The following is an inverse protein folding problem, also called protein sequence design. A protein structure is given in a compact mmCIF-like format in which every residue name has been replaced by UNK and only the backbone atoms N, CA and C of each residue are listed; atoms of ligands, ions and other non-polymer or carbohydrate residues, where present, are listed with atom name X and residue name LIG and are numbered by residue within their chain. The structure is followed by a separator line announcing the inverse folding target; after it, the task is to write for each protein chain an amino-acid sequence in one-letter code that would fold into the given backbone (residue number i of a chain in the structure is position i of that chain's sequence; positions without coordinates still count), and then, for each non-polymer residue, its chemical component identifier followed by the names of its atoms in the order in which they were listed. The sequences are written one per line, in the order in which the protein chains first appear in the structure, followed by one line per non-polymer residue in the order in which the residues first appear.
data_IF_879185676518
#
_entry.id   IF_879185676518
#
_cell.length_a   1.000
_cell.length_b   1.000
_cell.length_c   1.000
_cell.angle_alpha   90.00
_cell.angle_beta   90.00
_cell.angle_gamma   90.00
#
_symmetry.space_group_name_H-M   'P 1'
#
loop_
_entity.id
_entity.type
_entity.pdbx_description
1 polymer ?
#
# COMPACT_ATOMS: atom_id res chain seq x y z
N UNK A 1 -0.14 -3.08 30.69
CA UNK A 1 -1.81 -3.87 31.38
C UNK A 1 -1.16 -2.09 31.94
N UNK A 2 -2.20 -1.16 31.07
CA UNK A 2 -2.18 0.22 31.67
C UNK A 2 -3.82 0.31 32.09
N UNK A 3 -4.19 0.55 33.65
CA UNK A 3 -5.50 0.41 34.36
C UNK A 3 -6.22 1.99 33.59
N UNK A 4 -7.53 1.68 33.17
CA UNK A 4 -8.20 2.53 32.97
C UNK A 4 -9.02 3.18 34.12
N UNK A 5 -8.98 4.83 34.00
CA UNK A 5 -9.89 4.98 35.96
C UNK A 5 -11.46 4.18 35.51
N UNK A 6 -12.21 4.36 34.73
CA UNK A 6 -13.48 4.12 34.75
C UNK A 6 -14.43 2.71 34.22
N UNK A 7 -13.30 1.99 35.08
CA UNK A 7 -14.16 0.16 35.17
C UNK A 7 -14.69 -0.44 33.98
N UNK A 8 -14.77 0.52 32.79
CA UNK A 8 -15.54 -0.31 31.61
C UNK A 8 -14.56 -0.83 31.15
N UNK A 9 -14.38 -2.39 31.40
CA UNK A 9 -13.64 -3.26 30.18
C UNK A 9 -14.39 -3.21 28.77
N UNK A 10 -14.00 -2.32 28.06
CA UNK A 10 -14.46 -2.47 26.44
C UNK A 10 -13.71 -3.51 25.63
N UNK A 11 -14.18 -4.82 25.26
CA UNK A 11 -12.95 -6.19 24.34
C UNK A 11 -12.60 -5.20 23.50
N UNK A 12 -10.69 -5.24 23.11
CA UNK A 12 -10.44 -4.53 22.40
C UNK A 12 -11.40 -4.71 20.76
N UNK A 13 -11.15 -6.09 20.59
CA UNK A 13 -11.38 -6.49 19.46
C UNK A 13 -13.14 -6.05 19.12
N UNK A 14 -13.98 -5.88 20.04
CA UNK A 14 -15.09 -5.01 19.25
C UNK A 14 -15.23 -3.26 19.04
N UNK A 15 -14.04 -2.56 19.95
CA UNK A 15 -14.01 -1.63 19.93
C UNK A 15 -13.11 -1.63 17.83
N UNK A 16 -12.23 -2.59 17.36
CA UNK A 16 -11.78 -2.69 16.57
C UNK A 16 -12.61 -2.83 15.52
N UNK A 17 -13.72 -3.79 15.67
CA UNK A 17 -15.08 -4.12 14.89
C UNK A 17 -15.80 -3.09 14.96
N UNK A 18 -15.91 -2.52 15.70
CA UNK A 18 -17.04 -1.13 15.82
C UNK A 18 -16.24 -0.46 14.82
N UNK A 19 -15.17 0.27 14.98
CA UNK A 19 -14.41 1.38 14.25
C UNK A 19 -14.34 0.86 12.73
N UNK A 20 -14.30 -0.35 12.44
CA UNK A 20 -13.61 -0.57 10.95
C UNK A 20 -15.28 -0.87 10.65
N UNK A 21 -16.29 -0.85 10.88
CA UNK A 21 -17.84 -1.08 10.24
C UNK A 21 -18.09 0.40 10.07
N UNK A 22 -17.59 1.19 11.43
CA UNK A 22 -18.05 2.49 11.47
C UNK A 22 -17.18 3.43 10.02
N UNK A 23 -16.18 2.76 9.84
CA UNK A 23 -15.25 3.56 8.41
C UNK A 23 -16.31 3.15 7.06
N UNK A 24 -16.59 1.73 7.02
CA UNK A 24 -16.74 0.88 5.97
C UNK A 24 -18.56 2.00 5.44
N UNK A 25 -18.86 2.38 6.46
CA UNK A 25 -20.48 3.18 6.81
C UNK A 25 -19.96 4.45 5.95
N UNK A 26 -18.88 4.84 6.70
CA UNK A 26 -18.71 6.66 6.04
C UNK A 26 -17.90 6.48 4.84
N UNK A 27 -17.27 5.65 4.01
CA UNK A 27 -16.56 5.21 2.95
C UNK A 27 -17.68 5.20 1.87
N UNK A 28 -18.83 4.54 2.17
CA UNK A 28 -20.04 3.61 1.48
C UNK A 28 -21.04 4.69 0.37
N UNK A 29 -20.87 6.39 0.95
CA UNK A 29 -21.23 7.06 0.26
C UNK A 29 -20.89 7.62 -0.83
N UNK A 30 -18.95 7.78 -0.71
CA UNK A 30 -18.63 8.61 -1.01
C UNK A 30 -17.70 7.29 -2.61
N UNK A 31 -17.55 6.20 -2.09
CA UNK A 31 -17.34 5.09 -2.67
C UNK A 31 -18.85 4.89 -4.24
N UNK A 32 -20.05 5.04 -3.98
CA UNK A 32 -21.62 5.08 -4.42
C UNK A 32 -21.14 6.31 -5.62
N UNK A 33 -20.60 7.54 -5.13
CA UNK A 33 -20.38 8.56 -6.13
C UNK A 33 -20.23 8.83 -7.29
N UNK A 34 -20.54 8.86 -8.55
CA UNK A 34 -20.31 8.38 -10.02
C UNK A 34 -19.20 9.70 -10.54
N UNK A 35 -19.09 10.56 -9.60
CA UNK A 35 -18.53 11.65 -10.43
C UNK A 35 -17.07 11.73 -9.00
N UNK A 36 -15.47 11.91 -9.64
CA UNK A 36 -14.63 12.00 -8.67
C UNK A 36 -13.91 13.39 -8.95
N UNK A 37 -14.60 14.21 -9.59
CA UNK A 37 -13.87 15.39 -9.90
C UNK A 37 -14.03 15.79 -8.64
N UNK A 38 -14.59 15.82 -7.27
CA UNK A 38 -13.84 16.68 -5.79
C UNK A 38 -12.65 15.93 -5.58
N UNK A 39 -12.33 14.73 -5.83
CA UNK A 39 -11.45 14.39 -4.96
C UNK A 39 -9.80 14.63 -5.85
N UNK A 40 -9.15 15.30 -6.68
CA UNK A 40 -8.75 16.33 -7.37
C UNK A 40 -8.39 17.34 -6.34
N UNK A 41 -9.10 17.85 -5.48
CA UNK A 41 -8.78 18.63 -4.50
C UNK A 41 -7.63 17.99 -3.39
N UNK A 42 -8.34 16.24 -3.09
CA UNK A 42 -7.73 15.98 -1.68
C UNK A 42 -6.31 15.12 -1.94
N UNK A 43 -5.70 14.79 -3.21
CA UNK A 43 -4.37 14.90 -4.08
C UNK A 43 -3.22 15.33 -3.05
N UNK A 44 -3.53 16.90 -3.28
CA UNK A 44 -1.92 17.60 -2.96
C UNK A 44 -2.13 17.15 -1.37
N UNK A 45 -3.41 17.63 -0.34
CA UNK A 45 -3.52 17.37 1.07
C UNK A 45 -3.16 15.52 1.38
N UNK A 46 -3.12 14.86 0.60
CA UNK A 46 -1.93 13.41 0.94
C UNK A 46 -1.06 13.73 0.79
N UNK A 47 -0.35 14.50 -0.27
CA UNK A 47 1.39 14.49 -0.22
C UNK A 47 1.55 14.98 0.93
N UNK A 48 0.85 16.29 1.42
CA UNK A 48 1.17 16.71 2.66
C UNK A 48 1.32 16.42 3.89
N UNK A 49 0.14 15.41 3.86
CA UNK A 49 -0.13 14.55 5.22
C UNK A 49 1.03 13.42 5.05
N UNK A 50 1.69 12.67 4.18
CA UNK A 50 2.47 11.72 3.48
C UNK A 50 4.16 12.48 4.41
N UNK A 51 4.45 13.84 3.40
CA UNK A 51 5.56 14.60 3.95
C UNK A 51 5.29 15.07 5.77
N UNK A 52 4.60 15.55 5.87
CA UNK A 52 3.95 15.64 7.68
C UNK A 52 4.77 14.54 8.58
N UNK A 53 3.82 13.36 7.83
CA UNK A 53 4.26 12.24 9.06
C UNK A 53 6.08 11.75 8.35
N UNK A 54 6.08 12.23 7.60
CA UNK A 54 7.97 11.73 7.46
C UNK A 54 8.77 12.60 7.91
N UNK A 55 8.91 13.99 8.36
CA UNK A 55 9.31 15.05 8.68
C UNK A 55 8.91 14.55 10.28
N UNK A 56 8.00 14.29 10.78
CA UNK A 56 7.86 14.23 12.30
C UNK A 56 8.55 12.83 12.91
N UNK A 57 8.59 11.73 11.86
CA UNK A 57 9.27 10.32 12.07
C UNK A 57 10.61 10.67 12.32
N UNK A 58 10.57 11.30 11.13
CA UNK A 58 12.68 11.75 10.92
C UNK A 58 13.03 12.87 12.12
N UNK A 59 12.53 13.65 12.26
CA UNK A 59 12.73 14.41 13.72
C UNK A 59 12.87 13.89 14.69
N UNK A 60 12.24 12.91 15.55
CA UNK A 60 11.98 12.19 16.72
C UNK A 60 12.79 11.21 16.95
N UNK A 61 13.56 10.32 15.66
CA UNK A 61 14.31 9.27 15.23
C UNK A 61 15.26 9.40 16.41
N UNK A 62 16.08 10.65 16.34
CA UNK A 62 17.59 10.64 17.43
C UNK A 62 17.19 10.78 18.34
N UNK A 63 15.58 10.91 19.42
CA UNK A 63 15.50 11.19 20.36
C UNK A 63 15.49 9.98 21.16
N UNK A 64 14.45 9.09 20.19
CA UNK A 64 14.17 7.72 20.65
C UNK A 64 15.23 6.92 20.39
N UNK A 65 15.90 6.98 19.39
CA UNK A 65 17.07 6.30 19.64
C UNK A 65 17.98 6.00 20.31
N UNK A 66 18.30 7.00 21.01
CA UNK A 66 19.42 7.47 22.53
C UNK A 66 18.57 7.07 23.81
N UNK A 67 17.15 7.02 23.98
CA UNK A 67 16.25 6.38 24.60
C UNK A 67 16.44 5.17 24.78
N UNK A 68 16.42 4.35 23.70
CA UNK A 68 16.44 2.63 23.76
C UNK A 68 18.14 2.19 23.48
N UNK A 69 19.20 2.91 22.90
CA UNK A 69 20.41 2.73 22.79
C UNK A 69 20.91 2.21 24.64
N UNK A 70 21.03 0.35 23.82
CA UNK A 70 21.58 -0.24 25.61
C UNK A 70 20.39 -0.82 26.34
N UNK A 71 19.20 -1.18 25.79
CA UNK A 71 18.07 -0.88 26.40
C UNK A 71 17.97 -2.43 26.12
N UNK A 72 17.70 -3.53 26.78
CA UNK A 72 17.76 -5.01 26.71
C UNK A 72 16.24 -5.79 25.70
N UNK A 73 15.67 -4.86 25.94
CA UNK A 73 14.23 -5.01 24.75
C UNK A 73 14.65 -4.71 23.53
N UNK A 74 15.08 -3.75 23.24
CA UNK A 74 15.51 -3.15 21.88
C UNK A 74 16.43 -3.42 20.97
N UNK A 75 17.43 -4.03 21.54
CA UNK A 75 18.64 -5.06 21.09
C UNK A 75 20.18 -3.90 20.55
N UNK A 76 20.90 -4.71 19.76
CA UNK A 76 21.95 -3.60 19.27
C UNK A 76 21.74 -2.95 17.86
N UNK A 77 22.02 -2.08 17.08
CA UNK A 77 22.02 -2.21 15.88
C UNK A 77 22.18 -2.68 14.53
N UNK A 78 21.34 -3.83 14.18
CA UNK A 78 21.58 -4.52 13.18
C UNK A 78 21.60 -3.84 11.68
N UNK A 79 22.52 -3.68 10.72
CA UNK A 79 22.78 -3.93 10.07
C UNK A 79 22.46 -4.44 8.78
N UNK A 80 22.35 -5.97 8.76
CA UNK A 80 22.13 -7.15 7.94
C UNK A 80 21.86 -8.27 8.92
N UNK A 81 20.54 -8.66 8.38
CA UNK A 81 19.83 -9.72 8.72
C UNK A 81 19.14 -10.59 7.65
N UNK A 82 19.77 -11.88 7.80
CA UNK A 82 19.19 -12.44 6.80
C UNK A 82 18.04 -13.45 7.35
N UNK A 83 17.58 -13.07 8.47
CA UNK A 83 16.40 -14.23 8.72
C UNK A 83 15.22 -15.04 7.73
N UNK A 84 14.20 -15.88 8.20
CA UNK A 84 13.38 -16.31 7.84
C UNK A 84 12.35 -15.08 7.02
N UNK A 85 12.41 -14.02 7.83
CA UNK A 85 11.73 -12.65 7.87
C UNK A 85 11.73 -11.98 6.38
N UNK A 86 13.08 -12.06 5.63
CA UNK A 86 13.84 -11.50 4.60
C UNK A 86 13.12 -11.88 3.23
N UNK A 87 12.27 -12.83 2.87
CA UNK A 87 11.52 -13.01 1.83
C UNK A 87 9.98 -12.02 2.31
N UNK A 88 9.64 -12.14 3.36
CA UNK A 88 8.40 -11.34 4.02
C UNK A 88 8.87 -9.88 3.34
N UNK A 89 10.02 -9.50 4.06
CA UNK A 89 10.23 -8.03 3.53
C UNK A 89 10.64 -7.77 2.79
N UNK A 90 10.99 -8.64 1.51
CA UNK A 90 11.24 -8.55 0.07
C UNK A 90 9.90 -8.25 -1.03
N UNK A 91 8.79 -9.06 -0.39
CA UNK A 91 7.79 -9.12 -0.80
C UNK A 91 6.68 -8.14 -0.31
N UNK A 92 7.06 -7.44 0.24
CA UNK A 92 6.82 -6.15 0.80
C UNK A 92 7.21 -4.96 -0.03
N UNK A 93 8.48 -5.06 -0.36
CA UNK A 93 9.09 -4.21 -1.10
C UNK A 93 8.21 -4.24 -2.60
N UNK A 94 8.16 -5.67 -3.12
CA UNK A 94 7.45 -5.49 -4.42
C UNK A 94 6.50 -4.86 -4.04
N UNK A 95 5.47 -5.04 -3.05
CA UNK A 95 4.10 -4.32 -3.15
C UNK A 95 4.30 -2.79 -3.03
N UNK A 96 5.16 -1.97 -2.09
CA UNK A 96 5.42 -0.50 -2.15
C UNK A 96 5.97 -0.20 -3.19
N UNK A 97 6.60 -0.77 -4.26
CA UNK A 97 7.20 -0.22 -5.33
C UNK A 97 5.75 -0.35 -6.27
N UNK A 98 5.28 -0.70 -6.32
CA UNK A 98 3.55 -1.08 -7.25
C UNK A 98 3.07 0.18 -7.82
N UNK A 99 4.21 0.58 -8.75
CA UNK A 99 3.61 2.15 -9.18
C UNK A 99 3.16 1.84 -10.37
N UNK A 100 3.36 0.83 -11.17
CA UNK A 100 3.00 0.44 -12.65
C UNK A 100 1.70 0.93 -13.19
N UNK A 101 0.40 0.35 -12.33
CA UNK A 101 -0.82 0.69 -12.72
C UNK A 101 -1.33 2.02 -13.23
N UNK A 102 -0.51 3.07 -12.89
CA UNK A 102 -0.35 4.52 -12.74
C UNK A 102 0.04 4.70 -13.72
N UNK A 103 0.92 4.17 -14.42
CA UNK A 103 1.99 4.55 -15.78
C UNK A 103 0.69 4.77 -16.88
N UNK A 104 -0.21 4.07 -17.04
CA UNK A 104 -1.40 4.65 -18.41
C UNK A 104 -2.19 5.59 -17.70
N UNK A 105 -2.66 5.68 -16.72
CA UNK A 105 -3.41 6.73 -16.61
C UNK A 105 -2.33 8.21 -16.85
N UNK A 106 -1.37 8.70 -16.19
CA UNK A 106 -0.54 9.60 -16.30
C UNK A 106 0.17 10.15 -17.36
N UNK A 107 0.57 8.70 -18.55
CA UNK A 107 0.63 9.15 -19.70
C UNK A 107 -0.08 9.49 -20.34
N UNK A 108 -1.46 9.27 -20.33
CA UNK A 108 -2.80 9.36 -21.05
C UNK A 108 -2.85 11.13 -20.70
N UNK A 109 -2.32 11.36 -19.43
CA UNK A 109 -2.86 13.21 -19.59
C UNK A 109 -1.48 14.11 -19.45
N UNK A 110 -0.39 13.54 -19.83
CA UNK A 110 0.97 14.05 -20.21
C UNK A 110 1.02 14.79 -21.75
N UNK A 111 1.72 15.85 -21.68
CA UNK A 111 1.62 17.35 -23.03
C UNK A 111 2.95 16.14 -23.88
N UNK A 112 1.60 15.68 -25.40
CA UNK A 112 2.36 14.89 -25.72
C UNK A 112 3.43 13.90 -25.32
N UNK A 113 2.78 12.86 -25.14
CA UNK A 113 3.49 11.23 -24.52
C UNK A 113 4.15 10.73 -25.38
N UNK A 114 5.80 10.52 -24.97
CA UNK A 114 6.73 9.37 -25.74
C UNK A 114 7.07 8.87 -24.89
N UNK A 115 7.86 7.77 -25.52
CA UNK A 115 7.95 6.30 -24.61
C UNK A 115 9.28 6.85 -23.63
N UNK A 116 10.94 7.71 -23.88
CA UNK A 116 11.55 8.31 -23.74
C UNK A 116 11.06 9.17 -22.72
N UNK A 117 10.09 10.13 -22.87
CA UNK A 117 9.36 10.90 -21.79
C UNK A 117 8.76 10.02 -20.54
N UNK A 118 8.08 9.07 -20.73
CA UNK A 118 7.18 8.32 -19.69
C UNK A 118 8.20 7.65 -19.04
N UNK A 119 9.73 6.91 -19.89
CA UNK A 119 10.89 6.45 -19.29
C UNK A 119 11.00 7.40 -18.06
N UNK A 120 11.47 8.45 -19.02
CA UNK A 120 12.72 9.34 -17.80
C UNK A 120 11.67 10.12 -16.29
N UNK A 121 10.12 9.49 -16.77
CA UNK A 121 9.31 10.61 -15.10
C UNK A 121 9.31 9.34 -14.66
N UNK A 122 8.75 7.67 -15.35
CA UNK A 122 8.59 6.64 -14.25
C UNK A 122 10.13 6.50 -13.27
N UNK A 123 11.31 6.52 -14.15
CA UNK A 123 12.47 6.48 -13.19
C UNK A 123 12.66 7.41 -12.30
N UNK A 124 12.18 8.89 -12.80
CA UNK A 124 12.50 9.92 -11.07
C UNK A 124 11.17 9.64 -10.50
N UNK A 125 9.95 9.16 -10.46
CA UNK A 125 9.17 8.44 -9.86
C UNK A 125 9.56 7.99 -8.89
N UNK A 126 10.45 6.12 -9.44
CA UNK A 126 11.46 5.34 -8.69
C UNK A 126 12.30 5.66 -7.92
N UNK A 127 13.07 6.70 -7.83
CA UNK A 127 14.31 7.31 -7.46
C UNK A 127 13.75 7.78 -6.38
N UNK A 128 12.73 8.74 -6.67
CA UNK A 128 12.16 9.74 -5.51
C UNK A 128 11.34 8.91 -4.32
N UNK A 129 10.88 7.48 -4.66
CA UNK A 129 9.70 6.55 -3.77
C UNK A 129 10.93 5.43 -3.30
N UNK A 130 12.49 5.73 -3.83
CA UNK A 130 13.32 4.70 -2.87
C UNK A 130 13.99 6.16 -1.86
N UNK A 131 14.21 6.82 -1.84
CA UNK A 131 14.64 8.01 -1.04
C UNK A 131 13.46 8.27 0.01
N UNK A 132 12.55 8.52 -0.52
CA UNK A 132 11.58 8.57 0.57
C UNK A 132 11.18 7.43 1.34
N UNK A 133 11.26 5.92 1.02
CA UNK A 133 10.68 4.81 1.81
C UNK A 133 12.06 4.49 2.31
N UNK A 134 13.49 4.91 2.08
CA UNK A 134 14.68 4.49 2.96
C UNK A 134 14.71 5.53 3.68
N UNK A 135 14.33 6.60 3.80
CA UNK A 135 14.40 8.03 5.20
C UNK A 135 13.20 7.61 5.72
N UNK A 136 12.23 6.63 5.43
CA UNK A 136 11.30 6.57 6.60
C UNK A 136 11.46 5.30 7.60
N UNK A 137 12.02 4.07 6.24
CA UNK A 137 12.41 2.99 6.99
C UNK A 137 13.59 2.78 7.66
N UNK A 138 14.35 3.77 7.91
CA UNK A 138 15.98 3.61 8.42
C UNK A 138 15.78 4.67 9.81
N UNK A 139 14.61 5.87 9.58
CA UNK A 139 14.48 6.55 10.76
C UNK A 139 13.58 5.68 11.52
N UNK A 140 12.50 4.69 11.22
CA UNK A 140 11.56 4.02 12.37
C UNK A 140 11.90 2.97 12.40
N UNK A 141 13.13 2.25 12.02
CA UNK A 141 13.77 1.30 12.40
C UNK A 141 15.24 1.82 13.22
N UNK A 142 15.75 3.06 13.49
CA UNK A 142 16.63 3.28 14.14
C UNK A 142 15.76 3.76 15.77
N UNK A 143 14.03 4.49 15.20
CA UNK A 143 13.66 5.23 16.52
C UNK A 143 13.34 3.70 17.53
N UNK A 144 13.37 2.34 16.82
CA UNK A 144 12.86 1.30 18.23
C UNK A 144 13.24 0.34 17.88
N UNK A 145 14.33 -0.17 16.98
CA UNK A 145 14.85 -1.31 17.03
C UNK A 145 14.08 -2.37 17.12
N UNK A 146 15.22 -3.29 17.64
CA UNK A 146 14.27 -4.77 17.17
C UNK A 146 12.95 -4.82 17.47
N UNK A 147 12.30 -4.03 18.50
CA UNK A 147 10.92 -4.21 18.81
C UNK A 147 10.27 -3.03 17.65
N UNK A 148 10.37 -3.07 16.26
CA UNK A 148 9.92 -1.79 15.33
C UNK A 148 8.08 -3.06 14.79
N UNK A 149 7.54 -2.21 15.06
CA UNK A 149 6.36 -3.19 14.51
C UNK A 149 5.67 -3.01 13.49
N UNK A 150 4.81 -3.88 12.35
CA UNK A 150 5.12 -3.50 11.09
C UNK A 150 4.47 -2.21 10.55
N UNK A 151 3.52 -1.44 11.22
CA UNK A 151 2.95 -0.18 11.37
C UNK A 151 3.31 0.50 12.66
N UNK A 152 4.70 0.90 11.95
CA UNK A 152 5.79 2.10 13.20
C UNK A 152 5.06 2.94 13.61
N UNK A 153 3.42 3.45 13.11
CA UNK A 153 2.79 4.39 14.06
C UNK A 153 2.09 4.35 15.15
N UNK A 154 2.09 2.71 15.25
CA UNK A 154 1.58 1.95 16.57
C UNK A 154 2.74 2.21 18.39
N UNK A 155 3.91 2.22 17.51
CA UNK A 155 5.48 1.99 18.34
C UNK A 155 4.91 3.65 19.32
N UNK A 156 4.37 4.63 18.50
CA UNK A 156 4.55 5.96 18.93
C UNK A 156 3.15 5.78 20.29
N UNK A 157 3.54 6.74 21.00
CA UNK A 157 2.60 7.02 21.96
C UNK A 157 0.97 7.90 21.50
N UNK A 158 0.12 7.39 21.61
CA UNK A 158 -1.20 8.13 21.37
C UNK A 158 -1.52 9.42 22.12
N UNK A 159 -0.88 9.74 23.16
CA UNK A 159 -0.83 11.06 23.56
C UNK A 159 0.25 12.37 23.11
N UNK A 160 1.04 11.46 21.92
CA UNK A 160 1.94 12.90 20.85
C UNK A 160 1.12 13.40 19.99
N UNK A 161 0.76 14.57 20.11
CA UNK A 161 -0.35 15.80 18.98
C UNK A 161 0.04 15.54 18.11
N UNK A 162 1.43 15.55 18.01
CA UNK A 162 2.50 15.92 16.57
C UNK A 162 2.27 14.49 15.33
N UNK A 163 2.10 12.92 16.02
CA UNK A 163 1.71 11.68 15.63
C UNK A 163 0.53 11.71 15.25
N UNK A 164 -0.30 11.81 16.48
CA UNK A 164 -1.88 11.82 16.28
C UNK A 164 -2.42 12.42 15.48
N UNK A 165 -1.52 14.12 15.00
CA UNK A 165 -1.96 15.02 13.84
C UNK A 165 -2.02 13.92 12.29
N UNK A 166 -0.98 13.14 12.51
CA UNK A 166 -0.17 12.70 11.40
C UNK A 166 -0.87 11.80 11.27
N UNK A 167 -1.10 10.65 11.86
CA UNK A 167 -2.11 9.76 11.97
C UNK A 167 -3.69 10.02 11.48
N UNK A 168 -4.48 11.50 12.27
CA UNK A 168 -5.66 11.68 11.29
C UNK A 168 -5.23 12.08 9.97
N UNK A 169 -4.55 12.66 9.46
CA UNK A 169 -4.49 13.08 7.95
C UNK A 169 -3.95 11.92 7.33
N UNK A 170 -2.97 10.98 7.95
CA UNK A 170 -2.99 9.78 6.96
C UNK A 170 -4.82 8.98 6.98
N UNK A 171 -5.03 8.92 7.96
CA UNK A 171 -6.43 8.05 7.99
C UNK A 171 -7.46 9.29 6.73
N UNK A 172 -7.51 10.40 7.13
CA UNK A 172 -7.98 11.05 5.73
C UNK A 172 -7.57 10.60 4.41
N UNK A 173 -6.46 10.81 4.20
CA UNK A 173 -6.11 10.18 2.85
C UNK A 173 -6.28 9.31 2.06
N UNK A 174 -6.37 7.65 3.43
CA UNK A 174 -6.87 6.20 3.53
C UNK A 174 -8.63 6.29 2.76
N UNK A 175 -8.80 7.21 3.53
CA UNK A 175 -10.76 7.26 3.39
C UNK A 175 -10.87 7.49 1.57
N UNK A 176 -9.76 8.65 1.30
CA UNK A 176 -9.94 8.64 -0.16
C UNK A 176 -9.56 7.85 -1.14
N UNK A 177 -8.43 7.27 -0.55
CA UNK A 177 -7.93 6.13 -1.03
C UNK A 177 -8.67 4.56 -1.60
N UNK A 178 -9.42 5.12 -1.14
CA UNK A 178 -10.41 3.42 -1.03
C UNK A 178 -11.57 3.54 -2.39
N UNK A 179 -12.17 4.87 -2.28
CA UNK A 179 -13.24 5.28 -3.34
C UNK A 179 -12.25 5.39 -5.01
N UNK A 180 -11.47 5.29 -4.70
CA UNK A 180 -10.24 6.27 -6.03
C UNK A 180 -9.79 4.72 -6.43
N UNK A 181 -9.48 3.33 -5.40
CA UNK A 181 -9.08 2.31 -6.56
C UNK A 181 -10.30 1.43 -6.64
N UNK A 182 -11.26 1.71 -6.24
CA UNK A 182 -12.54 0.82 -6.03
C UNK A 182 -13.47 1.11 -7.32
N UNK A 183 -13.29 2.39 -7.91
CA UNK A 183 -13.82 2.56 -9.32
C UNK A 183 -13.11 1.80 -10.12
N UNK A 184 -12.38 1.23 -10.41
CA UNK A 184 -11.54 1.11 -11.51
C UNK A 184 -12.02 -0.14 -11.23
N UNK A 185 -11.78 -0.77 -10.36
CA UNK A 185 -11.56 -2.37 -9.77
C UNK A 185 -13.61 -2.59 -10.64
N UNK A 186 -14.30 -1.93 -9.68
CA UNK A 186 -15.25 -2.41 -10.18
C UNK A 186 -15.58 -2.14 -11.74
N UNK A 187 -15.26 -1.13 -12.50
CA UNK A 187 -15.21 -1.14 -13.93
C UNK A 187 -14.54 -2.98 -14.01
N UNK A 188 -13.54 -2.84 -13.97
CA UNK A 188 -12.75 -3.94 -14.67
C UNK A 188 -13.04 -5.14 -14.30
N UNK A 189 -13.77 -4.99 -13.11
CA UNK A 189 -14.62 -6.53 -12.43
C UNK A 189 -15.69 -6.59 -13.54
N UNK A 190 -16.29 -6.01 -13.97
CA UNK A 190 -18.32 -5.62 -14.69
C UNK A 190 -16.95 -5.69 -16.04
N UNK A 191 -16.18 -5.27 -16.77
CA UNK A 191 -16.03 -5.67 -18.06
C UNK A 191 -15.59 -7.37 -18.57
N UNK A 192 -15.30 -7.44 -17.01
CA UNK A 192 -14.60 -9.01 -16.97
C UNK A 192 -15.51 -10.01 -16.82
N UNK A 193 -16.49 -9.61 -16.59
CA UNK A 193 -18.17 -10.20 -16.25
C UNK A 193 -18.82 -10.18 -17.34
N UNK A 194 -18.90 -9.40 -18.57
CA UNK A 194 -19.42 -9.16 -19.71
C UNK A 194 -18.31 -9.55 -20.78
N UNK A 195 -17.21 -9.82 -20.78
CA UNK A 195 -16.71 -10.50 -21.47
C UNK A 195 -16.48 -11.98 -21.51
N UNK A 196 -16.64 -12.38 -20.24
CA UNK A 196 -16.91 -14.03 -19.65
C UNK A 196 -18.46 -14.26 -20.34
N UNK A 197 -19.08 -13.37 -20.51
CA UNK A 197 -20.97 -13.66 -20.85
C UNK A 197 -21.08 -13.40 -22.44
N UNK A 198 -19.63 -13.06 -23.09
CA UNK A 198 -19.90 -12.67 -24.10
C UNK A 198 -20.66 -11.82 -24.87
N UNK A 199 -21.17 -10.38 -24.05
CA UNK A 199 -21.84 -9.57 -24.28
C UNK A 199 -20.85 -8.46 -24.30
N UNK A 200 -21.49 -7.60 -25.80
CA UNK A 200 -20.63 -6.43 -26.12
C UNK A 200 -20.81 -5.62 -24.92
N UNK A 201 -19.71 -4.90 -24.40
CA UNK A 201 -19.81 -3.72 -23.37
C UNK A 201 -20.76 -2.53 -23.43
N UNK A 202 -22.11 -2.95 -22.62
CA UNK A 202 -23.00 -1.99 -22.52
C UNK A 202 -22.82 -0.68 -22.62
N UNK A 203 -23.69 0.22 -23.63
CA UNK A 203 -23.13 1.59 -23.53
C UNK A 203 -23.59 2.52 -22.31
N UNK A 204 -24.65 2.06 -21.82
CA UNK A 204 -25.33 2.25 -20.76
C UNK A 204 -25.60 1.65 -19.74
N UNK A 205 -24.30 1.50 -18.76
CA UNK A 205 -24.55 0.77 -17.48
C UNK A 205 -25.53 1.40 -16.41
N UNK A 206 -26.60 -0.03 -16.52
CA UNK A 206 -27.27 0.27 -15.34
C UNK A 206 -26.60 0.29 -13.73
N UNK A 207 -27.02 1.33 -12.70
CA UNK A 207 -26.16 1.48 -11.93
C UNK A 207 -26.36 0.62 -10.54
N UNK A 208 -27.56 -0.19 -10.78
CA UNK A 208 -27.43 -1.76 -9.62
C UNK A 208 -26.36 -2.70 -9.87
N UNK A 209 -25.99 -3.13 -10.68
CA UNK A 209 -24.97 -4.13 -10.73
C UNK A 209 -23.38 -3.13 -10.54
N UNK A 210 -23.53 -1.93 -10.91
CA UNK A 210 -22.37 -1.43 -10.04
C UNK A 210 -22.30 -1.10 -8.10
N UNK A 211 -23.36 -0.40 -8.02
CA UNK A 211 -23.69 -0.52 -6.37
C UNK A 211 -23.29 -1.75 -5.88
N UNK A 212 -24.54 -2.83 -6.09
CA UNK A 212 -24.59 -3.65 -5.48
C UNK A 212 -22.60 -4.68 -5.71
N UNK A 213 -21.73 -4.26 -6.26
CA UNK A 213 -20.67 -4.64 -6.70
C UNK A 213 -19.53 -3.93 -5.87
N UNK A 214 -19.74 -2.63 -5.65
CA UNK A 214 -19.54 -1.61 -4.50
C UNK A 214 -19.73 -2.01 -2.77
N UNK A 215 -20.97 -2.65 -2.86
CA UNK A 215 -21.23 -2.84 -1.60
C UNK A 215 -20.23 -4.10 -1.09
N UNK A 216 -20.39 -4.82 -1.65
CA UNK A 216 -20.26 -6.70 -1.88
C UNK A 216 -18.51 -5.93 -1.60
N UNK A 217 -17.54 -4.90 -2.03
CA UNK A 217 -16.33 -5.55 -2.37
C UNK A 217 -15.89 -4.74 -0.73
N UNK A 218 -16.40 -3.37 -0.51
CA UNK A 218 -16.42 -2.82 0.98
C UNK A 218 -16.63 -4.10 2.03
N UNK A 219 -17.96 -4.76 2.12
CA UNK A 219 -18.09 -5.90 3.08
C UNK A 219 -16.98 -6.54 3.29
N UNK A 220 -16.40 -7.36 2.01
CA UNK A 220 -14.91 -8.22 1.70
C UNK A 220 -14.14 -7.65 2.46
N UNK A 221 -13.61 -6.20 2.28
CA UNK A 221 -12.22 -5.38 2.62
C UNK A 221 -12.49 -5.34 4.15
N UNK A 222 -14.05 -4.86 5.05
CA UNK A 222 -14.23 -4.80 5.96
C UNK A 222 -14.18 -6.46 6.78
N UNK A 223 -14.80 -6.88 6.56
CA UNK A 223 -14.73 -8.57 6.94
C UNK A 223 -12.77 -9.05 7.03
N UNK A 224 -11.99 -8.95 5.98
CA UNK A 224 -10.91 -9.38 6.11
C UNK A 224 -9.98 -8.21 7.31
N UNK A 225 -10.30 -6.86 7.37
CA UNK A 225 -9.53 -6.11 7.90
C UNK A 225 -9.97 -6.54 9.87
N UNK A 226 -11.28 -7.18 10.01
CA UNK A 226 -11.35 -7.68 11.18
C UNK A 226 -10.89 -8.72 11.79
N UNK A 227 -10.52 -9.99 10.58
CA UNK A 227 -10.01 -10.90 10.79
C UNK A 227 -8.25 -10.88 10.55
N UNK A 228 -7.77 -9.95 10.17
CA UNK A 228 -5.86 -9.36 10.05
C UNK A 228 -6.04 -8.22 10.47
N UNK A 229 -5.30 -8.29 11.62
CA UNK A 229 -5.12 -7.04 12.34
C UNK A 229 -3.65 -6.62 11.97
N UNK A 230 -3.16 -7.25 11.55
CA UNK A 230 -2.00 -6.81 11.25
C UNK A 230 -1.63 -6.34 9.34
N UNK A 231 -1.44 -5.10 9.62
CA UNK A 231 -1.31 -4.42 8.05
C UNK A 231 -0.15 -5.46 7.06
N UNK A 232 1.43 -5.81 7.56
CA UNK A 232 2.14 -5.89 7.42
C UNK A 232 2.44 -7.11 6.88
N UNK A 233 1.36 -8.92 6.99
CA UNK A 233 1.06 -9.69 6.57
C UNK A 233 0.04 -9.70 5.24
N UNK A 234 -0.66 -8.36 5.09
CA UNK A 234 -1.52 -8.15 4.21
C UNK A 234 -1.20 -8.06 2.97
N UNK A 235 0.28 -6.85 3.29
CA UNK A 235 1.41 -6.33 2.26
C UNK A 235 1.91 -7.11 1.68
N UNK A 236 2.68 -7.91 2.56
CA UNK A 236 3.41 -9.30 2.38
C UNK A 236 2.58 -9.92 1.10
N UNK A 237 1.36 -10.57 1.87
CA UNK A 237 0.66 -11.45 0.67
C UNK A 237 0.84 -10.68 -0.59
N UNK A 238 0.10 -9.96 -0.46
CA UNK A 238 -0.52 -9.07 -1.46
C UNK A 238 0.79 -8.71 -2.75
N UNK A 239 1.93 -8.25 -1.65
CA UNK A 239 3.67 -8.50 -2.68
C UNK A 239 3.98 -10.06 -3.02
N UNK A 240 3.48 -11.06 -2.72
CA UNK A 240 4.37 -12.46 -3.00
C UNK A 240 3.01 -12.83 -4.39
N UNK A 241 2.44 -12.17 -4.23
CA UNK A 241 1.40 -12.92 -5.36
C UNK A 241 1.06 -11.70 -6.30
N UNK A 242 0.16 -11.03 -6.14
CA UNK A 242 0.07 -9.67 -7.26
C UNK A 242 0.38 -9.38 -7.77
N UNK A 243 1.33 -8.36 -6.94
CA UNK A 243 2.75 -6.95 -7.40
C UNK A 243 3.83 -8.61 -8.15
N UNK A 244 3.95 -9.79 -7.96
CA UNK A 244 5.29 -10.59 -8.25
C UNK A 244 4.50 -11.12 -9.30
N UNK A 245 2.89 -11.27 -9.73
CA UNK A 245 2.57 -11.89 -11.29
C UNK A 245 2.93 -10.63 -11.95
N UNK A 246 2.40 -9.86 -11.32
CA UNK A 246 2.29 -8.15 -12.68
C UNK A 246 3.82 -7.86 -12.58
N UNK A 247 4.45 -7.62 -11.77
CA UNK A 247 5.74 -6.82 -11.88
C UNK A 247 6.89 -7.43 -12.69
N UNK A 248 6.74 -9.23 -12.46
CA UNK A 248 8.24 -9.96 -12.74
C UNK A 248 7.77 -11.56 -13.44
N UNK A 249 6.51 -11.76 -13.00
CA UNK A 249 5.94 -13.00 -13.84
C UNK A 249 5.48 -12.82 -15.54
N UNK A 250 4.54 -12.08 -15.28
CA UNK A 250 4.04 -11.43 -16.99
C UNK A 250 5.36 -10.77 -17.39
N UNK A 251 5.91 -9.87 -17.13
CA UNK A 251 6.97 -9.15 -17.78
C UNK A 251 8.21 -10.26 -18.77
N UNK A 252 8.17 -11.06 -17.59
CA UNK A 252 9.47 -12.29 -17.84
C UNK A 252 8.68 -13.26 -19.18
N UNK A 253 7.61 -13.84 -19.08
CA UNK A 253 6.87 -13.99 -19.89
C UNK A 253 6.56 -13.92 -21.27
N UNK A 254 6.37 -12.19 -21.24
CA UNK A 254 6.37 -11.51 -22.52
C UNK A 254 7.56 -11.28 -23.02
N UNK A 255 8.37 -11.53 -21.92
CA UNK A 255 10.19 -11.07 -22.63
C UNK A 255 10.58 -11.92 -23.24
N UNK A 256 10.33 -13.39 -23.16
CA UNK A 256 10.81 -14.77 -23.30
C UNK A 256 9.83 -14.97 -24.93
N UNK A 257 8.43 -14.21 -25.10
CA UNK A 257 8.01 -14.23 -26.84
C UNK A 257 7.97 -13.28 -27.65
N UNK A 258 8.38 -11.94 -27.10
CA UNK A 258 8.52 -10.90 -28.04
C UNK A 258 9.48 -10.84 -28.17
N UNK A 259 10.41 -10.43 -27.33
CA UNK A 259 12.63 -10.08 -27.77
C UNK A 259 12.95 -11.01 -28.21
N UNK A 260 13.92 -10.89 -28.72
CA UNK A 260 14.75 -11.80 -29.99
C UNK A 260 15.98 -12.18 -28.64
N UNK A 261 16.39 -13.44 -28.99
CA UNK A 261 17.13 -14.58 -27.91
C UNK A 261 18.54 -13.37 -28.18
N UNK A 262 18.82 -12.80 -26.70
CA UNK A 262 20.01 -11.90 -27.06
C UNK A 262 20.08 -12.40 -25.21
N UNK A 263 21.46 -12.75 -24.79
CA UNK A 263 22.08 -12.89 -24.01
C UNK A 263 21.82 -11.75 -22.82
N UNK A 264 21.76 -10.50 -23.02
CA UNK A 264 21.41 -9.59 -22.27
C UNK A 264 19.58 -9.85 -22.23
N UNK A 265 18.66 -10.29 -22.67
CA UNK A 265 17.52 -10.58 -22.78
C UNK A 265 17.19 -11.61 -21.42
N UNK A 266 18.01 -12.48 -21.91
CA UNK A 266 18.21 -13.60 -21.03
C UNK A 266 18.60 -13.65 -19.74
N UNK A 267 19.56 -13.28 -19.50
CA UNK A 267 19.98 -12.73 -17.87
C UNK A 267 18.68 -11.82 -17.33
N UNK A 268 18.16 -10.90 -18.27
CA UNK A 268 17.40 -9.95 -17.27
C UNK A 268 16.20 -10.89 -17.07
N UNK A 269 15.78 -11.75 -18.00
CA UNK A 269 14.59 -12.85 -17.96
C UNK A 269 15.06 -13.86 -16.78
N UNK A 270 16.02 -14.09 -16.22
CA UNK A 270 16.25 -15.15 -15.59
C UNK A 270 16.43 -14.48 -14.25
N UNK A 271 16.68 -13.38 -14.18
CA UNK A 271 16.56 -12.23 -12.69
C UNK A 271 15.20 -12.27 -12.51
N UNK A 272 14.47 -11.72 -12.96
CA UNK A 272 12.98 -11.50 -12.94
C UNK A 272 12.21 -13.27 -12.55
N UNK A 273 12.79 -14.05 -12.73
CA UNK A 273 11.88 -14.79 -12.33
C UNK A 273 12.88 -15.64 -11.03
N UNK A 274 13.97 -15.13 -10.89
CA UNK A 274 14.44 -15.01 -9.09
C UNK A 274 14.08 -14.42 -8.41
N UNK A 275 13.61 -13.54 -8.83
CA UNK A 275 13.68 -12.14 -7.77
C UNK A 275 11.56 -12.77 -7.33
N UNK A 276 10.88 -13.19 -8.80
CA UNK A 276 9.85 -13.81 -8.79
C UNK A 276 9.50 -15.14 -7.51
N UNK A 277 11.12 -16.39 -7.68
CA UNK A 277 10.72 -17.23 -6.70
C UNK A 277 10.66 -16.45 -5.01
N UNK A 278 11.57 -15.72 -4.84
CA UNK A 278 12.04 -15.08 -3.61
C UNK A 278 10.56 -14.39 -3.19
N UNK A 279 10.16 -13.85 -3.78
CA UNK A 279 8.90 -13.31 -3.19
C UNK A 279 7.59 -14.21 -2.87
N UNK A 280 7.79 -15.38 -4.16
CA UNK A 280 6.81 -16.40 -3.31
C UNK A 280 7.36 -17.28 -2.66
N UNK A 281 8.38 -17.35 -1.86
CA UNK A 281 8.45 -18.01 -0.81
C UNK A 281 8.77 -17.22 0.23
N UNK A 282 7.99 -15.99 0.13
CA UNK A 282 7.76 -15.18 1.63
C UNK A 282 6.22 -15.93 2.11
#
# INVERSE_FOLDING_TARGET
VKLNPTGAHWDPDLVRAVAIAASAVLVMPLALQRDISSLRYVSPVSICALLYMAVVVTAKAPGFFREHEGGSEYGPVELFNLDVNFCEAFSLCVFAFNCHLNVIPVASTMVSPSRARIEKVSFRVNVLQLLFYTLIGVAGYLSFLGDTQSDILLDYRADDLAVAGGRIALTGTMLVAIPLNLHPTIKSALQIGDYCRGEAAPETRAVAPRSILTVVCILCQAGLAIKVPQVGDVLSILGATVATAMMMAIPAYAMAKLTPRSAKSQATQAVLWAFALVSVAS
#
